data_IF_282652873839
#
_entry.id   IF_282652873839
#
_cell.length_a   1.000
_cell.length_b   1.000
_cell.length_c   1.000
_cell.angle_alpha   90.00
_cell.angle_beta   90.00
_cell.angle_gamma   90.00
#
_symmetry.space_group_name_H-M   'P 1'
#
loop_
_entity.id
_entity.type
_entity.pdbx_description
1 polymer ?
#
# COMPACT_ATOMS: atom_id res chain seq x y z
N UNK A 1 0.81 -6.64 -7.47
CA UNK A 1 -0.52 -6.32 -8.07
C UNK A 1 0.17 -5.59 -9.28
N UNK A 2 0.58 -4.40 -9.39
CA UNK A 2 0.78 -3.81 -10.61
C UNK A 2 1.22 -4.75 -11.99
N UNK A 3 2.29 -5.34 -11.76
CA UNK A 3 2.84 -6.15 -12.52
C UNK A 3 1.90 -7.60 -12.67
N UNK A 4 0.79 -7.54 -12.00
CA UNK A 4 -0.16 -8.49 -12.49
C UNK A 4 -0.64 -8.07 -12.93
N UNK A 5 -1.92 -7.17 -12.98
CA UNK A 5 -2.90 -6.26 -13.99
C UNK A 5 -2.25 -6.25 -14.92
N UNK A 6 -0.88 -5.71 -15.11
CA UNK A 6 -0.41 -5.19 -16.51
C UNK A 6 0.02 -6.66 -17.17
N UNK A 7 0.50 -7.76 -16.45
CA UNK A 7 -0.01 -9.05 -17.48
C UNK A 7 -1.05 -9.63 -17.96
N UNK A 8 -1.89 -9.45 -17.05
CA UNK A 8 -3.61 -9.82 -17.61
C UNK A 8 -3.87 -8.78 -18.63
N UNK A 9 -3.48 -7.73 -18.67
CA UNK A 9 -3.82 -6.66 -19.82
C UNK A 9 -2.84 -6.81 -21.11
N UNK A 10 -1.57 -7.31 -21.02
CA UNK A 10 -0.78 -8.26 -22.26
C UNK A 10 -1.44 -9.38 -22.46
N UNK A 11 -1.61 -10.45 -21.69
CA UNK A 11 -2.78 -11.39 -21.85
C UNK A 11 -4.23 -11.06 -22.91
N UNK A 12 -4.57 -10.24 -22.71
CA UNK A 12 -5.74 -9.37 -23.24
C UNK A 12 -5.60 -9.01 -24.50
N UNK A 13 -4.28 -8.60 -24.93
CA UNK A 13 -3.62 -8.37 -26.37
C UNK A 13 -3.12 -9.75 -27.48
N UNK A 14 -3.35 -10.86 -26.27
CA UNK A 14 -2.53 -11.84 -27.15
C UNK A 14 -0.76 -11.91 -26.68
N UNK A 15 -0.26 -11.02 -26.01
CA UNK A 15 1.24 -11.14 -25.30
C UNK A 15 1.10 -12.28 -24.12
N UNK A 16 1.79 -13.08 -24.69
CA UNK A 16 1.98 -13.94 -23.28
C UNK A 16 3.01 -13.67 -22.70
N UNK A 17 3.89 -13.28 -21.81
CA UNK A 17 4.91 -13.63 -20.90
C UNK A 17 4.77 -14.46 -20.12
N UNK A 18 6.30 -15.46 -20.17
CA UNK A 18 5.91 -16.65 -19.54
C UNK A 18 5.97 -16.18 -18.40
N UNK A 19 5.21 -17.16 -17.48
CA UNK A 19 4.80 -17.32 -16.31
C UNK A 19 6.17 -16.99 -15.21
N UNK A 20 7.64 -17.77 -15.28
CA UNK A 20 8.76 -17.54 -14.75
C UNK A 20 9.45 -16.08 -14.95
N UNK A 21 8.96 -14.71 -15.53
CA UNK A 21 9.24 -13.53 -15.80
C UNK A 21 7.94 -12.89 -14.80
N UNK A 22 6.82 -13.36 -14.68
CA UNK A 22 5.82 -12.72 -14.24
C UNK A 22 5.37 -12.74 -12.66
N UNK A 23 6.21 -13.97 -11.84
CA UNK A 23 6.26 -14.49 -10.80
C UNK A 23 7.50 -14.19 -10.10
N UNK A 24 7.35 -13.72 -8.48
CA UNK A 24 8.69 -13.50 -7.96
C UNK A 24 9.22 -14.88 -7.17
N UNK A 25 10.30 -15.42 -7.32
CA UNK A 25 10.64 -16.57 -6.56
C UNK A 25 9.95 -16.83 -5.27
N UNK A 26 9.56 -15.65 -4.49
CA UNK A 26 9.29 -16.01 -3.15
C UNK A 26 7.87 -16.65 -3.20
N UNK A 27 6.97 -15.95 -4.15
CA UNK A 27 5.52 -16.31 -4.43
C UNK A 27 5.61 -17.91 -5.17
N UNK A 28 6.35 -17.95 -5.23
CA UNK A 28 6.64 -19.52 -6.14
C UNK A 28 6.71 -20.01 -5.07
N UNK A 29 7.37 -20.29 -4.52
CA UNK A 29 8.08 -21.01 -3.31
C UNK A 29 7.03 -21.21 -1.76
N UNK A 30 6.03 -20.23 -2.24
CA UNK A 30 4.77 -20.24 -1.01
C UNK A 30 3.74 -20.29 -1.10
N UNK A 31 3.62 -20.50 -2.72
CA UNK A 31 2.40 -21.15 -3.48
C UNK A 31 2.03 -21.74 -3.15
N UNK A 32 0.66 -22.46 -2.79
CA UNK A 32 -0.06 -23.58 -2.72
C UNK A 32 -0.52 -23.89 -4.01
N UNK A 33 -0.66 -23.16 -4.93
CA UNK A 33 -0.93 -23.71 -6.41
C UNK A 33 0.16 -24.36 -6.62
N UNK A 34 -0.14 -25.81 -7.23
CA UNK A 34 0.87 -26.63 -8.18
C UNK A 34 1.52 -26.27 -9.39
N UNK A 35 0.79 -25.57 -10.29
CA UNK A 35 1.07 -24.64 -11.45
C UNK A 35 2.16 -24.06 -11.38
N UNK A 36 1.91 -22.75 -9.92
CA UNK A 36 3.02 -21.69 -9.48
C UNK A 36 4.09 -22.63 -8.98
N UNK A 37 4.36 -23.07 -8.08
CA UNK A 37 5.08 -23.74 -7.45
C UNK A 37 5.94 -24.89 -8.34
N UNK A 38 5.44 -25.87 -9.19
CA UNK A 38 5.89 -26.27 -10.60
C UNK A 38 7.03 -25.30 -11.40
N UNK A 39 6.90 -24.04 -10.83
CA UNK A 39 8.05 -22.97 -11.94
C UNK A 39 9.12 -23.44 -11.51
N UNK A 40 9.69 -23.52 -9.86
CA UNK A 40 10.60 -24.36 -9.51
C UNK A 40 11.30 -25.19 -10.41
N UNK A 41 10.53 -26.13 -10.88
CA UNK A 41 11.04 -27.12 -11.90
C UNK A 41 11.43 -27.33 -13.13
N UNK A 42 10.30 -25.58 -13.60
CA UNK A 42 9.86 -26.02 -15.06
C UNK A 42 10.70 -24.83 -15.57
N UNK A 43 10.91 -23.55 -14.53
CA UNK A 43 11.82 -22.39 -15.13
C UNK A 43 13.16 -22.44 -15.64
N UNK A 44 13.80 -21.84 -16.43
CA UNK A 44 15.09 -21.79 -16.93
C UNK A 44 16.10 -21.72 -15.77
N UNK A 45 17.05 -22.53 -15.41
CA UNK A 45 17.97 -22.39 -14.04
C UNK A 45 19.53 -22.34 -14.53
N UNK A 46 20.11 -21.56 -13.53
CA UNK A 46 21.25 -21.20 -13.65
C UNK A 46 22.23 -21.27 -12.33
N UNK A 47 22.96 -22.26 -12.75
CA UNK A 47 23.98 -22.76 -11.50
C UNK A 47 22.92 -23.66 -10.73
N UNK A 48 22.04 -24.62 -11.27
CA UNK A 48 20.93 -25.04 -10.03
C UNK A 48 20.22 -24.37 -9.57
N UNK A 49 20.20 -23.27 -9.73
CA UNK A 49 18.66 -22.21 -9.20
C UNK A 49 17.71 -21.39 -10.52
N UNK A 50 16.89 -21.88 -10.22
CA UNK A 50 15.51 -21.87 -10.97
C UNK A 50 15.59 -20.00 -10.69
N UNK A 51 15.35 -19.29 -12.48
CA UNK A 51 15.07 -18.07 -12.18
C UNK A 51 13.73 -18.04 -12.38
N UNK A 52 13.12 -16.86 -11.11
CA UNK A 52 12.02 -16.98 -11.31
C UNK A 52 11.92 -15.55 -10.94
N UNK A 53 11.64 -14.66 -11.54
CA UNK A 53 11.70 -13.15 -11.58
C UNK A 53 10.06 -12.21 -11.79
N UNK A 54 9.75 -11.74 -11.19
CA UNK A 54 8.99 -10.52 -11.67
C UNK A 54 8.96 -9.64 -12.39
N UNK A 55 9.97 -9.59 -13.65
CA UNK A 55 10.37 -7.91 -14.07
C UNK A 55 9.12 -7.54 -15.19
N UNK A 56 7.85 -7.43 -14.94
CA UNK A 56 7.24 -5.88 -14.77
C UNK A 56 6.94 -5.34 -13.72
N UNK A 57 7.27 -5.82 -12.35
CA UNK A 57 6.73 -5.02 -10.99
C UNK A 57 8.34 -4.60 -11.44
N UNK A 58 9.46 -5.08 -11.20
CA UNK A 58 10.90 -4.35 -11.32
C UNK A 58 11.45 -3.31 -12.50
N UNK A 59 10.46 -3.45 -13.58
CA UNK A 59 10.85 -2.60 -14.77
C UNK A 59 9.45 -1.57 -14.09
N UNK A 60 8.58 -1.37 -13.34
CA UNK A 60 7.63 -0.06 -12.95
C UNK A 60 7.92 0.76 -12.04
N UNK A 61 9.05 -0.06 -11.14
CA UNK A 61 9.74 0.57 -10.03
C UNK A 61 10.91 1.11 -10.09
N UNK A 62 11.34 0.85 -11.28
CA UNK A 62 12.62 1.38 -11.57
C UNK A 62 12.25 2.42 -12.36
N UNK A 63 11.51 2.28 -13.68
CA UNK A 63 10.76 3.65 -14.30
C UNK A 63 10.08 4.75 -13.87
N UNK A 64 9.49 4.44 -12.47
CA UNK A 64 8.77 5.56 -11.38
C UNK A 64 9.99 6.05 -10.74
N UNK A 65 11.19 5.23 -10.23
CA UNK A 65 12.67 5.94 -9.45
C UNK A 65 12.96 6.68 -10.31
N UNK A 66 13.35 6.27 -12.02
CA UNK A 66 13.78 7.10 -12.70
C UNK A 66 13.50 8.31 -13.04
N UNK A 67 11.40 8.35 -12.85
CA UNK A 67 10.77 9.80 -13.33
C UNK A 67 10.76 10.64 -12.13
N UNK A 68 10.99 10.10 -10.42
CA UNK A 68 11.62 11.25 -9.48
C UNK A 68 12.88 11.52 -9.56
N UNK A 69 14.15 10.85 -9.52
CA UNK A 69 14.85 11.79 -10.26
C UNK A 69 15.03 12.27 -10.79
N UNK A 70 14.58 12.74 -12.19
CA UNK A 70 14.29 13.69 -12.89
C UNK A 70 13.48 15.02 -12.15
N UNK A 71 12.58 14.69 -11.22
CA UNK A 71 12.45 15.32 -10.48
C UNK A 71 10.78 15.89 -11.28
N UNK A 72 10.00 14.74 -11.31
CA UNK A 72 8.75 14.85 -11.84
C UNK A 72 8.25 14.96 -10.11
N UNK A 73 6.83 15.49 -10.18
CA UNK A 73 6.37 16.11 -9.30
C UNK A 73 4.82 16.02 -9.20
N UNK A 74 4.30 15.52 -8.06
CA UNK A 74 2.35 15.08 -8.51
C UNK A 74 1.91 16.13 -9.18
N UNK A 75 0.83 16.12 -10.03
CA UNK A 75 0.39 17.10 -10.62
C UNK A 75 -0.70 17.03 -10.54
N UNK A 76 -1.65 18.10 -9.78
CA UNK A 76 -2.84 17.94 -9.63
C UNK A 76 -3.74 18.03 -10.51
N UNK A 77 -3.79 18.16 -11.48
CA UNK A 77 -4.41 17.94 -13.01
C UNK A 77 -4.14 16.09 -13.11
N UNK A 78 -3.08 16.23 -13.45
CA UNK A 78 -2.66 14.52 -13.70
C UNK A 78 -3.48 13.51 -12.78
N UNK A 79 -3.10 13.89 -11.43
CA UNK A 79 -3.89 13.13 -10.06
C UNK A 79 -5.37 12.66 -10.50
N UNK A 80 -5.91 13.95 -10.56
CA UNK A 80 -7.18 14.36 -10.73
C UNK A 80 -7.67 13.12 -12.09
N UNK A 81 -7.26 13.59 -13.10
CA UNK A 81 -7.63 12.76 -14.33
C UNK A 81 -7.61 11.27 -14.06
N UNK A 82 -6.42 11.18 -13.07
CA UNK A 82 -6.33 9.70 -12.35
C UNK A 82 -7.55 8.93 -11.94
N UNK A 83 -7.92 9.92 -10.50
CA UNK A 83 -8.63 9.14 -10.06
C UNK A 83 -9.87 9.29 -10.72
N UNK A 84 -10.51 9.87 -11.56
CA UNK A 84 -11.79 10.00 -12.36
C UNK A 84 -11.84 8.50 -13.44
N UNK A 85 -10.33 8.23 -14.08
CA UNK A 85 -10.28 6.76 -14.66
C UNK A 85 -10.92 6.01 -13.52
N UNK A 86 -10.47 5.81 -12.28
CA UNK A 86 -10.72 5.02 -11.51
C UNK A 86 -12.00 4.86 -11.44
N UNK A 87 -12.70 5.71 -10.57
CA UNK A 87 -13.90 5.80 -10.11
C UNK A 87 -15.12 5.65 -11.55
N UNK A 88 -14.23 5.74 -12.78
CA UNK A 88 -15.08 4.89 -14.00
C UNK A 88 -14.96 3.64 -14.10
N UNK A 89 -14.10 3.10 -13.77
CA UNK A 89 -13.43 1.85 -14.21
C UNK A 89 -14.40 0.78 -12.82
N UNK A 90 -14.21 1.20 -11.52
CA UNK A 90 -15.34 0.91 -10.50
C UNK A 90 -16.74 0.97 -10.57
N UNK A 91 -17.15 1.67 -11.32
CA UNK A 91 -18.22 2.19 -11.52
C UNK A 91 -19.08 1.72 -12.46
N UNK A 92 -17.92 1.08 -13.49
CA UNK A 92 -18.43 0.05 -14.74
C UNK A 92 -18.31 -1.31 -14.40
N UNK A 93 -17.68 -1.27 -13.45
CA UNK A 93 -17.66 -2.46 -12.28
C UNK A 93 -18.55 -3.15 -11.60
N UNK A 94 -19.10 -1.80 -10.99
CA UNK A 94 -20.49 -2.33 -10.04
C UNK A 94 -21.62 -2.30 -11.00
N UNK A 95 -21.72 -1.35 -11.79
CA UNK A 95 -22.97 -1.19 -12.94
C UNK A 95 -23.30 -2.58 -13.51
N UNK A 96 -22.59 -3.30 -14.20
CA UNK A 96 -22.24 -4.54 -14.69
C UNK A 96 -22.50 -5.44 -13.99
N UNK A 97 -21.90 -5.84 -13.09
CA UNK A 97 -21.37 -6.70 -11.73
C UNK A 97 -23.05 -6.55 -10.91
N UNK A 98 -23.58 -5.78 -10.87
CA UNK A 98 -25.57 -5.62 -10.24
C UNK A 98 -26.00 -6.47 -11.03
N UNK A 99 -25.87 -6.76 -12.29
CA UNK A 99 -26.85 -6.89 -13.39
C UNK A 99 -26.53 -8.58 -13.50
N UNK A 100 -25.54 -9.25 -12.64
CA UNK A 100 -25.24 -10.55 -12.76
C UNK A 100 -25.33 -11.32 -11.20
N UNK A 101 -25.85 -10.28 -10.20
CA UNK A 101 -25.96 -11.00 -8.95
C UNK A 101 -26.64 -12.09 -8.58
N UNK A 102 -26.20 -13.19 -7.71
CA UNK A 102 -26.85 -14.41 -7.42
C UNK A 102 -26.78 -14.38 -6.06
N UNK A 103 -28.09 -14.64 -5.15
CA UNK A 103 -28.31 -14.85 -3.81
C UNK A 103 -27.76 -16.16 -3.57
N UNK A 104 -27.23 -17.30 -4.39
CA UNK A 104 -26.87 -18.26 -4.02
C UNK A 104 -25.46 -17.99 -3.47
N UNK A 105 -24.91 -17.33 -4.18
CA UNK A 105 -23.29 -16.64 -3.69
C UNK A 105 -23.17 -16.32 -2.56
N UNK A 106 -23.57 -15.72 -1.67
CA UNK A 106 -23.43 -15.56 -0.32
C UNK A 106 -23.99 -16.34 0.84
N UNK A 107 -24.33 -17.51 -0.01
CA UNK A 107 -24.43 -19.09 1.05
C UNK A 107 -23.37 -19.74 0.65
N UNK A 108 -22.51 -20.38 1.99
CA UNK A 108 -22.70 -19.82 3.36
C UNK A 108 -22.12 -18.16 3.23
N UNK A 109 -22.76 -17.08 3.96
CA UNK A 109 -21.80 -15.90 4.38
C UNK A 109 -20.50 -15.60 4.98
N UNK A 110 -20.35 -16.37 6.12
CA UNK A 110 -19.25 -16.51 6.76
C UNK A 110 -18.84 -18.18 6.69
N UNK A 111 -18.12 -18.78 5.80
CA UNK A 111 -17.67 -19.86 5.34
C UNK A 111 -16.62 -20.32 6.90
N UNK A 112 -15.90 -19.40 6.86
CA UNK A 112 -14.86 -19.01 7.72
C UNK A 112 -15.01 -18.63 9.44
N UNK A 113 -16.48 -18.41 9.67
CA UNK A 113 -16.85 -17.60 11.08
C UNK A 113 -16.13 -16.00 11.21
N UNK A 114 -16.44 -15.75 12.49
CA UNK A 114 -15.68 -14.82 12.97
C UNK A 114 -14.03 -14.42 12.58
N UNK A 115 -13.18 -15.22 12.92
CA UNK A 115 -12.02 -16.07 12.27
C UNK A 115 -11.50 -15.12 11.52
N UNK A 116 -12.33 -15.73 10.33
CA UNK A 116 -12.26 -15.23 8.63
C UNK A 116 -12.17 -14.22 8.47
N UNK A 117 -13.36 -13.61 8.86
CA UNK A 117 -13.96 -12.17 8.87
C UNK A 117 -12.95 -11.14 9.61
N UNK A 118 -12.06 -11.11 10.62
CA UNK A 118 -11.26 -10.92 11.97
C UNK A 118 -9.85 -10.91 10.95
N UNK A 119 -9.51 -12.20 10.18
CA UNK A 119 -8.15 -12.11 9.54
C UNK A 119 -8.44 -11.18 8.36
N UNK A 120 -9.67 -11.08 7.77
CA UNK A 120 -9.56 -10.74 5.84
C UNK A 120 -9.68 -9.18 6.33
N UNK A 121 -10.45 -8.72 7.49
CA UNK A 121 -10.46 -7.77 7.62
C UNK A 121 -8.79 -6.80 7.81
N UNK A 122 -7.67 -7.90 8.29
CA UNK A 122 -6.52 -7.52 9.09
C UNK A 122 -5.54 -7.37 7.47
N UNK A 123 -6.20 -8.45 6.52
CA UNK A 123 -5.51 -8.07 5.13
C UNK A 123 -5.68 -7.00 4.20
N UNK A 124 -7.09 -6.79 4.03
CA UNK A 124 -8.12 -5.83 3.46
C UNK A 124 -7.59 -4.27 4.25
N UNK A 125 -7.32 -4.27 4.98
CA UNK A 125 -6.34 -3.28 5.68
C UNK A 125 -5.81 -2.50 5.19
N UNK A 126 -5.39 -2.90 4.32
CA UNK A 126 -4.23 -2.86 2.87
C UNK A 126 -4.84 -1.58 1.86
N UNK A 127 -5.73 -1.58 1.97
CA UNK A 127 -6.74 -1.40 0.88
C UNK A 127 -6.93 0.50 1.13
N UNK A 128 -6.77 0.28 2.75
CA UNK A 128 -7.02 1.73 3.03
C UNK A 128 -6.09 3.07 3.17
N UNK A 129 -4.62 2.24 3.39
CA UNK A 129 -3.50 2.88 3.33
C UNK A 129 -3.34 4.09 2.34
N UNK A 130 -2.99 5.30 3.03
CA UNK A 130 -2.48 6.54 2.12
C UNK A 130 -3.78 7.61 2.20
N UNK A 131 -4.73 7.40 3.08
CA UNK A 131 -4.98 8.94 3.35
C UNK A 131 -4.29 9.40 4.34
N UNK A 132 -3.14 9.40 4.65
CA UNK A 132 -2.11 10.14 5.49
C UNK A 132 -1.12 10.90 4.22
N UNK A 133 -0.90 10.78 3.24
CA UNK A 133 -0.75 11.26 2.07
C UNK A 133 -1.06 12.57 1.59
N UNK A 134 -2.07 12.75 2.03
CA UNK A 134 -3.11 14.14 1.59
C UNK A 134 -2.18 15.06 3.12
N UNK A 135 -1.63 14.50 4.05
CA UNK A 135 -1.04 15.33 4.78
C UNK A 135 0.11 16.11 4.21
N UNK A 136 0.53 15.53 3.01
CA UNK A 136 2.42 15.70 2.33
C UNK A 136 1.99 17.15 2.01
N UNK A 137 0.63 17.46 1.35
CA UNK A 137 0.66 18.79 0.64
C UNK A 137 -0.34 19.75 1.33
N UNK A 138 0.16 19.67 2.70
CA UNK A 138 -0.39 20.69 3.27
C UNK A 138 0.04 22.04 3.16
N UNK A 139 1.37 22.14 2.36
CA UNK A 139 2.27 23.30 2.28
C UNK A 139 1.92 23.86 1.21
N UNK A 140 0.86 22.93 0.00
CA UNK A 140 0.38 23.54 -0.94
C UNK A 140 -1.03 23.65 -0.94
N UNK A 141 -2.06 23.67 0.57
CA UNK A 141 -3.43 23.66 0.59
C UNK A 141 -3.93 25.35 1.05
N UNK A 142 -4.96 25.32 0.11
CA UNK A 142 -5.25 26.50 0.59
C UNK A 142 -6.25 26.92 2.30
N UNK A 143 -5.76 26.94 3.03
CA UNK A 143 -7.09 26.72 4.17
C UNK A 143 -6.36 25.49 4.98
N UNK A 144 -5.01 24.88 4.81
CA UNK A 144 -4.55 23.76 5.50
C UNK A 144 -5.79 23.32 6.82
N UNK A 145 -5.91 23.97 7.75
CA UNK A 145 -6.54 23.40 8.88
C UNK A 145 -8.05 23.29 8.74
N UNK A 146 -8.83 23.80 7.51
CA UNK A 146 -9.94 23.28 7.21
C UNK A 146 -9.84 22.08 6.74
N UNK A 147 -9.25 22.05 5.30
CA UNK A 147 -9.35 21.27 4.08
C UNK A 147 -8.19 20.36 4.00
N UNK A 148 -7.62 20.20 4.82
CA UNK A 148 -6.86 18.93 5.18
C UNK A 148 -8.20 18.03 6.01
N UNK A 149 -8.12 17.95 6.94
CA UNK A 149 -9.46 17.09 7.64
C UNK A 149 -10.69 16.72 7.04
N UNK A 150 -11.40 17.64 5.94
CA UNK A 150 -12.16 17.44 4.65
C UNK A 150 -11.80 16.32 4.21
N UNK A 151 -10.60 16.82 3.30
CA UNK A 151 -9.97 15.82 2.56
C UNK A 151 -9.67 14.12 2.88
N UNK A 152 -9.20 14.35 4.12
CA UNK A 152 -8.56 12.99 4.90
C UNK A 152 -9.93 12.51 4.94
N UNK A 153 -11.15 13.20 6.13
CA UNK A 153 -12.42 12.20 6.26
C UNK A 153 -13.18 11.81 5.17
N UNK A 154 -13.15 12.83 4.37
CA UNK A 154 -14.42 12.97 3.45
C UNK A 154 -14.04 11.66 2.34
N UNK A 155 -12.65 11.62 1.79
CA UNK A 155 -11.93 10.70 1.20
C UNK A 155 -12.11 9.41 1.87
N UNK A 156 -11.31 8.96 2.82
CA UNK A 156 -12.00 8.09 3.27
C UNK A 156 -13.24 7.33 3.63
N UNK A 157 -14.26 8.16 4.04
CA UNK A 157 -15.52 7.61 3.58
C UNK A 157 -15.98 7.31 2.60
N UNK A 158 -15.66 7.74 1.43
CA UNK A 158 -16.25 7.58 0.20
C UNK A 158 -15.69 6.22 -0.52
N UNK A 159 -14.29 5.93 -0.20
CA UNK A 159 -13.62 4.89 -0.32
C UNK A 159 -13.98 3.71 0.45
N UNK A 160 -14.44 3.96 1.83
CA UNK A 160 -14.98 2.75 2.35
C UNK A 160 -16.09 2.46 2.03
N UNK A 161 -16.61 3.48 1.56
CA UNK A 161 -18.45 3.03 0.64
C UNK A 161 -18.22 2.38 -0.78
N UNK A 162 -17.09 2.52 -1.54
CA UNK A 162 -17.06 1.95 -2.62
C UNK A 162 -16.53 0.89 -2.37
N UNK A 163 -15.46 0.23 -1.57
CA UNK A 163 -15.13 -0.73 -1.33
C UNK A 163 -16.00 -1.80 -0.93
N UNK A 164 -17.12 -1.57 0.10
CA UNK A 164 -18.16 -2.02 0.52
C UNK A 164 -19.25 -2.40 -0.92
N UNK A 165 -19.38 -2.02 -1.83
CA UNK A 165 -20.35 -2.07 -2.68
C UNK A 165 -19.76 -2.76 -3.29
N UNK A 166 -18.48 -2.47 -3.89
CA UNK A 166 -17.15 -3.58 -4.81
C UNK A 166 -17.44 -4.84 -4.25
N UNK A 167 -17.20 -5.01 -2.76
CA UNK A 167 -16.97 -6.54 -2.38
C UNK A 167 -18.46 -7.30 -2.60
N UNK A 168 -19.39 -6.35 -1.85
CA UNK A 168 -21.10 -6.98 -1.81
C UNK A 168 -21.11 -7.29 -3.67
N UNK A 169 -20.65 -6.63 -4.56
CA UNK A 169 -20.87 -6.90 -6.06
C UNK A 169 -20.17 -7.93 -6.62
N UNK A 170 -18.53 -7.96 -6.13
CA UNK A 170 -17.85 -9.45 -6.21
C UNK A 170 -18.14 -10.10 -6.19
N UNK A 171 -18.44 -10.56 -4.66
CA UNK A 171 -18.81 -11.79 -4.10
C UNK A 171 -20.37 -12.48 -4.37
N UNK A 172 -20.90 -11.39 -4.65
CA UNK A 172 -22.49 -11.95 -5.13
C UNK A 172 -22.51 -12.31 -6.93
N UNK A 173 -21.32 -11.64 -7.86
CA UNK A 173 -21.39 -12.30 -9.19
C UNK A 173 -21.38 -13.92 -9.15
N UNK A 174 -19.82 -13.75 -8.58
CA UNK A 174 -19.30 -15.47 -8.07
C UNK A 174 -18.95 -16.08 -7.03
N UNK A 175 -18.90 -17.30 -6.80
CA UNK A 175 -18.20 -17.73 -5.85
C UNK A 175 -16.99 -17.44 -4.96
N UNK A 176 -16.79 -16.94 -4.02
CA UNK A 176 -15.68 -16.66 -3.32
C UNK A 176 -14.62 -17.51 -4.11
N UNK A 177 -14.65 -18.69 -4.05
CA UNK A 177 -13.29 -19.62 -4.19
C UNK A 177 -12.88 -19.12 -5.47
N UNK A 178 -13.29 -18.78 -6.32
CA UNK A 178 -12.73 -18.20 -7.73
C UNK A 178 -12.12 -17.14 -7.74
N UNK A 179 -12.19 -16.32 -6.36
CA UNK A 179 -11.85 -14.38 -6.41
C UNK A 179 -10.28 -14.60 -6.05
N UNK A 180 -9.87 -15.92 -5.41
CA UNK A 180 -8.14 -16.22 -5.21
C UNK A 180 -7.11 -16.02 -6.58
N UNK A 181 -6.85 -15.14 -7.48
CA UNK A 181 -6.99 -14.69 -8.18
C UNK A 181 -5.85 -13.11 -8.11
N UNK A 182 -4.86 -12.77 -9.19
CA UNK A 182 -4.35 -11.74 -9.31
C UNK A 182 -5.26 -10.79 -9.65
N UNK A 183 -6.01 -10.65 -10.56
CA UNK A 183 -6.73 -9.79 -10.64
C UNK A 183 -8.17 -10.60 -10.09
N UNK A 184 -9.21 -10.35 -9.43
CA UNK A 184 -10.65 -10.67 -8.47
C UNK A 184 -11.28 -9.71 -9.78
N UNK A 185 -11.75 -8.35 -10.17
CA UNK A 185 -12.55 -7.96 -10.49
C UNK A 185 -12.71 -8.37 -12.20
N UNK A 186 -11.43 -8.10 -12.83
CA UNK A 186 -11.54 -8.96 -14.15
C UNK A 186 -11.92 -9.64 -14.04
N UNK A 187 -11.49 -10.99 -13.44
CA UNK A 187 -11.90 -12.59 -13.75
C UNK A 187 -13.52 -12.57 -13.42
N UNK A 188 -13.92 -11.92 -12.41
CA UNK A 188 -15.54 -12.01 -12.10
C UNK A 188 -16.13 -11.47 -13.22
N UNK A 189 -16.08 -10.64 -13.70
CA UNK A 189 -16.31 -10.35 -15.07
C UNK A 189 -16.32 -11.00 -16.48
N UNK A 190 -14.87 -11.70 -16.60
CA UNK A 190 -14.37 -12.82 -17.70
C UNK A 190 -15.90 -13.93 -17.30
N UNK A 191 -16.03 -14.24 -15.98
CA UNK A 191 -16.73 -15.70 -15.67
C UNK A 191 -18.31 -15.58 -15.78
N UNK A 192 -18.70 -14.05 -15.98
CA UNK A 192 -19.68 -13.58 -15.74
C UNK A 192 -20.13 -13.41 -17.21
N UNK A 193 -19.68 -14.10 -18.69
CA UNK A 193 -19.45 -13.04 -19.87
C UNK A 193 -18.90 -11.92 -20.38
N UNK A 194 -18.75 -10.75 -19.67
CA UNK A 194 -18.34 -9.47 -19.94
C UNK A 194 -16.81 -9.14 -19.86
N UNK A 195 -16.02 -10.17 -20.82
CA UNK A 195 -14.45 -10.37 -20.57
C UNK A 195 -14.06 -8.71 -21.53
N UNK A 196 -14.53 -8.30 -22.46
CA UNK A 196 -14.38 -6.70 -23.05
C UNK A 196 -14.02 -6.02 -21.78
N UNK A 197 -15.70 -6.14 -20.71
CA UNK A 197 -15.67 -4.92 -19.45
C UNK A 197 -14.33 -4.93 -18.70
N UNK A 198 -14.12 -6.46 -18.62
CA UNK A 198 -13.26 -6.84 -17.92
C UNK A 198 -11.84 -6.42 -17.95
N UNK A 199 -11.55 -6.52 -19.31
CA UNK A 199 -10.15 -6.10 -20.10
C UNK A 199 -10.04 -3.98 -19.69
N UNK A 200 -11.75 -3.51 -19.55
CA UNK A 200 -11.02 -2.06 -19.73
C UNK A 200 -10.84 -1.85 -17.80
N UNK A 201 -11.71 -2.66 -17.39
CA UNK A 201 -11.17 -2.43 -15.95
C UNK A 201 -10.19 -2.60 -14.98
N UNK A 202 -9.32 -3.78 -15.64
CA UNK A 202 -8.25 -4.50 -15.92
C UNK A 202 -6.94 -2.64 -16.33
N UNK A 203 -7.15 -2.65 -17.82
CA UNK A 203 -6.54 -1.82 -17.96
C UNK A 203 -6.61 -0.08 -16.88
N UNK A 204 -7.80 0.40 -16.67
CA UNK A 204 -8.51 1.35 -15.53
C UNK A 204 -7.18 1.00 -14.36
N UNK A 205 -7.42 -0.30 -13.71
CA UNK A 205 -6.66 -0.89 -12.21
C UNK A 205 -5.15 -0.53 -12.67
N UNK A 206 -4.82 -1.15 -14.20
CA UNK A 206 -3.02 -0.70 -14.14
C UNK A 206 -2.38 0.43 -14.17
N UNK A 207 -2.98 1.64 -14.54
CA UNK A 207 -3.06 3.08 -14.97
C UNK A 207 -2.83 3.51 -13.52
N UNK A 208 -4.08 3.08 -12.53
CA UNK A 208 -4.22 3.77 -11.39
C UNK A 208 -3.45 3.60 -10.65
N UNK A 209 -3.06 2.15 -10.53
CA UNK A 209 -1.69 1.78 -9.70
C UNK A 209 -0.60 1.98 -9.85
N UNK A 210 -0.17 2.38 -11.13
CA UNK A 210 1.14 3.25 -11.05
C UNK A 210 1.31 4.74 -10.34
N UNK A 211 -0.08 5.51 -10.20
CA UNK A 211 0.09 6.39 -9.74
C UNK A 211 0.10 6.28 -8.35
N UNK A 212 -0.77 5.58 -7.80
CA UNK A 212 -0.44 4.72 -5.85
C UNK A 212 1.23 4.59 -5.76
N UNK A 213 1.53 3.73 -7.02
CA UNK A 213 3.72 3.59 -6.65
C UNK A 213 3.94 5.25 -6.38
N UNK A 214 3.96 6.04 -7.57
CA UNK A 214 4.73 7.03 -7.27
C UNK A 214 4.34 7.56 -5.72
N UNK A 215 3.19 8.27 -5.32
CA UNK A 215 3.01 8.13 -4.53
C UNK A 215 3.47 8.13 -3.43
N UNK A 216 3.89 6.85 -3.40
CA UNK A 216 5.27 5.76 -2.16
C UNK A 216 6.19 5.99 -2.57
N UNK A 217 6.31 6.06 -3.93
CA UNK A 217 7.81 6.20 -4.21
C UNK A 217 8.73 7.44 -3.47
N UNK A 218 7.74 8.45 -3.82
CA UNK A 218 7.76 10.02 -3.64
C UNK A 218 7.63 10.44 -1.85
N UNK A 219 7.13 9.90 -1.37
CA UNK A 219 6.94 9.83 -0.10
C UNK A 219 8.35 9.30 0.92
N UNK A 220 8.48 8.15 0.82
CA UNK A 220 9.36 6.93 0.86
C UNK A 220 10.74 8.06 1.51
N UNK A 221 11.69 8.57 0.06
CA UNK A 221 12.61 9.31 0.26
C UNK A 221 12.58 10.30 1.08
N UNK A 222 11.29 11.22 1.52
CA UNK A 222 11.34 12.00 2.04
C UNK A 222 11.68 12.01 3.46
N UNK A 223 10.85 11.10 4.01
CA UNK A 223 11.37 10.66 5.69
C UNK A 223 12.45 10.02 5.81
N UNK A 224 12.93 9.34 5.06
CA UNK A 224 14.63 9.25 5.09
C UNK A 224 15.20 11.17 5.21
N UNK A 225 14.97 11.71 4.27
CA UNK A 225 15.57 12.93 4.19
C UNK A 225 15.54 13.52 5.72
N UNK A 226 14.18 13.70 6.29
CA UNK A 226 13.94 14.28 7.45
C UNK A 226 14.65 13.74 8.80
N UNK A 227 14.13 12.17 8.71
CA UNK A 227 15.16 11.47 9.68
C UNK A 227 16.74 11.91 9.48
N UNK A 228 17.55 11.86 8.44
CA UNK A 228 18.52 12.07 8.36
C UNK A 228 18.98 13.96 8.63
N UNK A 229 18.30 14.79 8.20
CA UNK A 229 18.12 16.33 8.54
C UNK A 229 18.18 16.73 10.25
N UNK A 230 17.64 15.29 11.04
CA UNK A 230 17.32 15.37 12.31
C UNK A 230 18.52 14.65 12.94
N UNK A 231 19.28 14.42 12.22
CA UNK A 231 20.94 13.55 12.52
C UNK A 231 20.41 12.22 13.50
N UNK A 232 19.10 11.23 12.76
CA UNK A 232 18.95 9.76 13.04
C UNK A 232 19.43 8.99 12.30
N UNK A 233 19.54 9.25 11.28
CA UNK A 233 20.60 8.98 10.08
C UNK A 233 22.01 9.21 9.95
N UNK A 234 23.21 8.60 9.06
CA UNK A 234 24.27 9.27 8.38
C UNK A 234 23.50 10.64 7.51
N UNK A 235 24.39 11.84 7.29
CA UNK A 235 24.53 12.68 6.56
C UNK A 235 24.05 12.76 4.93
N UNK A 236 24.46 11.85 4.99
CA UNK A 236 24.51 11.77 3.29
C UNK A 236 22.90 11.41 2.52
N UNK A 237 22.51 10.75 3.78
CA UNK A 237 20.89 10.72 3.03
C UNK A 237 20.10 12.01 2.87
N UNK A 238 20.98 12.97 3.58
CA UNK A 238 20.33 14.46 3.65
C UNK A 238 20.55 14.99 2.43
N UNK A 239 21.61 14.46 1.44
CA UNK A 239 21.94 15.19 0.16
C UNK A 239 20.98 15.04 -0.73
N UNK A 240 20.76 16.55 -1.31
CA UNK A 240 19.62 17.01 -2.49
C UNK A 240 20.34 17.46 -3.92
N UNK A 241 20.13 16.83 -5.01
CA UNK A 241 20.26 17.10 -6.27
C UNK A 241 20.03 18.95 -6.69
N UNK A 242 21.40 19.41 -6.55
CA UNK A 242 21.38 21.14 -6.92
C UNK A 242 20.66 21.30 -8.56
N UNK A 243 20.14 20.66 -9.10
CA UNK A 243 18.81 20.43 -9.98
C UNK A 243 18.13 20.70 -10.09
N UNK A 244 17.57 19.57 -9.92
CA UNK A 244 15.90 19.36 -9.68
C UNK A 244 15.24 19.15 -8.04
N UNK A 245 16.54 19.27 -7.16
CA UNK A 245 15.67 19.32 -5.42
C UNK A 245 15.13 18.48 -4.70
N UNK A 246 15.90 17.36 -6.06
CA UNK A 246 15.23 15.79 -5.21
C UNK A 246 16.28 14.93 -4.29
N UNK A 247 16.05 14.73 -3.10
CA UNK A 247 17.41 13.91 -2.15
C UNK A 247 17.28 12.29 -2.79
N UNK A 248 18.58 12.59 -4.06
CA UNK A 248 18.82 11.84 -4.85
C UNK A 248 18.77 10.55 -4.52
N UNK A 249 20.01 10.46 -2.86
CA UNK A 249 20.59 9.39 -2.37
C UNK A 249 19.51 8.63 -2.14
N UNK A 250 18.80 8.86 -1.18
CA UNK A 250 17.48 8.32 -0.90
C UNK A 250 16.57 7.94 -1.43
N UNK A 251 16.03 8.34 -2.71
CA UNK A 251 15.18 7.88 -3.94
C UNK A 251 16.50 6.64 -4.62
N UNK A 252 17.52 6.74 -4.98
CA UNK A 252 18.12 5.42 -5.51
C UNK A 252 17.90 4.37 -4.71
N UNK A 253 18.87 4.53 -3.40
CA UNK A 253 18.71 3.50 -2.43
C UNK A 253 17.45 2.82 -1.98
N UNK A 254 16.29 3.70 -2.16
CA UNK A 254 15.08 2.97 -1.55
C UNK A 254 14.59 2.57 -2.64
N UNK A 255 14.82 2.57 -3.89
CA UNK A 255 13.92 2.71 -5.05
C UNK A 255 14.82 1.17 -5.82
N UNK A 256 15.67 1.04 -5.51
CA UNK A 256 16.71 -0.31 -5.81
C UNK A 256 15.96 -1.33 -4.67
N UNK A 257 16.05 -0.97 -3.92
CA UNK A 257 15.36 -1.81 -2.53
C UNK A 257 14.41 -2.10 -3.12
N UNK A 258 13.21 -1.36 -3.33
CA UNK A 258 11.61 -1.85 -3.46
C UNK A 258 11.66 -2.77 -4.16
N UNK A 259 12.48 -1.97 -5.91
CA UNK A 259 12.76 -2.81 -7.26
C UNK A 259 12.91 -4.42 -6.87
N UNK A 260 14.64 -4.30 -6.28
CA UNK A 260 14.98 -5.75 -6.51
C UNK A 260 13.77 -6.46 -5.52
N UNK A 261 12.91 -6.03 -4.23
CA UNK A 261 12.25 -6.90 -3.20
C UNK A 261 11.08 -7.28 -4.44
N UNK A 262 10.47 -6.67 -5.51
CA UNK A 262 9.36 -6.42 -5.86
C UNK A 262 9.81 -7.62 -7.49
N UNK A 263 11.06 -7.63 -7.54
CA UNK A 263 11.86 -8.55 -8.08
C UNK A 263 11.51 -9.99 -7.77
N UNK A 264 11.25 -10.54 -6.35
CA UNK A 264 11.96 -11.47 -5.88
C UNK A 264 10.47 -11.94 -4.93
N UNK A 265 10.10 -10.71 -4.39
CA UNK A 265 9.28 -10.91 -2.95
C UNK A 265 8.30 -11.28 -3.11
N UNK A 266 6.92 -11.52 -2.17
CA UNK A 266 5.73 -12.29 -1.81
C UNK A 266 5.38 -11.07 -1.57
N UNK A 267 4.09 -10.62 -2.39
CA UNK A 267 2.93 -9.71 -2.25
C UNK A 267 1.84 -9.77 -0.97
N UNK A 268 1.66 -11.01 -0.62
CA UNK A 268 0.95 -11.09 0.30
C UNK A 268 1.67 -11.08 1.60
N UNK A 269 2.94 -11.53 2.13
CA UNK A 269 4.09 -11.37 3.23
C UNK A 269 4.53 -9.47 3.08
N UNK A 270 4.60 -9.23 1.79
CA UNK A 270 4.48 -7.30 1.49
C UNK A 270 3.36 -6.68 2.32
N UNK A 271 1.81 -7.19 2.39
CA UNK A 271 0.71 -6.57 2.89
C UNK A 271 0.67 -7.14 4.35
N UNK A 272 0.96 -7.87 4.72
CA UNK A 272 1.14 -8.27 5.96
C UNK A 272 1.93 -7.42 6.52
N UNK A 273 3.39 -7.36 6.24
CA UNK A 273 4.14 -5.93 7.54
C UNK A 273 3.84 -4.86 6.62
N UNK A 274 3.27 -4.61 5.79
CA UNK A 274 2.48 -3.18 5.35
C UNK A 274 1.72 -2.68 6.68
N UNK A 275 1.12 -3.75 6.66
CA UNK A 275 -0.34 -3.68 7.69
C UNK A 275 0.28 -3.25 9.25
N UNK A 276 0.93 -4.09 9.48
CA UNK A 276 1.59 -4.43 11.24
C UNK A 276 2.12 -3.28 11.30
N UNK A 277 3.17 -2.57 10.49
CA UNK A 277 3.63 -1.35 10.26
C UNK A 277 2.57 -0.38 10.75
N UNK A 278 1.86 0.25 9.89
CA UNK A 278 0.80 1.35 9.64
C UNK A 278 -0.04 1.36 10.81
N UNK A 279 -0.54 -0.18 11.42
CA UNK A 279 -1.58 -0.19 12.09
C UNK A 279 -0.32 0.07 13.67
N UNK A 280 0.35 -0.34 13.43
CA UNK A 280 1.39 0.26 14.53
C UNK A 280 1.46 2.06 14.62
N UNK A 281 1.94 2.35 13.55
CA UNK A 281 1.45 3.78 13.51
C UNK A 281 0.90 4.62 13.58
N UNK A 282 -0.81 4.32 13.87
CA UNK A 282 -1.76 4.50 13.44
C UNK A 282 -2.28 4.66 15.14
N UNK A 283 -1.89 3.49 15.60
CA UNK A 283 -2.06 3.49 17.19
C UNK A 283 -1.01 4.27 18.24
N UNK A 284 0.02 4.44 17.43
CA UNK A 284 1.10 5.03 18.29
C UNK A 284 0.35 6.98 18.14
N UNK A 285 0.29 7.48 16.82
CA UNK A 285 -0.47 8.54 16.76
C UNK A 285 -2.20 8.75 17.61
N UNK A 286 -2.74 7.31 17.31
CA UNK A 286 -4.30 7.30 18.08
C UNK A 286 -3.77 7.81 20.08
N UNK A 287 -2.34 7.31 20.45
CA UNK A 287 -2.08 7.21 21.62
C UNK A 287 -1.58 8.90 22.06
N UNK A 288 -0.82 9.27 20.69
CA UNK A 288 0.10 10.52 20.29
C UNK A 288 -1.13 12.10 21.14
N UNK A 289 -2.52 11.77 20.03
CA UNK A 289 -3.21 12.94 20.53
C UNK A 289 -3.56 13.05 21.98
N UNK A 290 -4.08 11.51 22.70
CA UNK A 290 -4.00 11.70 24.12
C UNK A 290 -2.92 12.27 25.03
N UNK A 291 -1.59 11.91 24.94
CA UNK A 291 -0.49 12.60 25.02
C UNK A 291 -0.40 14.28 25.36
N UNK A 292 -0.22 14.65 23.79
CA UNK A 292 -0.91 15.90 23.19
C UNK A 292 -1.83 16.99 24.01
N UNK A 293 -3.22 15.65 23.96
CA UNK A 293 -4.07 16.60 25.18
C UNK A 293 -3.82 17.07 26.28
N UNK A 294 -3.01 15.94 27.62
CA UNK A 294 -2.36 16.04 28.29
C UNK A 294 -1.48 17.32 28.77
N UNK A 295 -0.29 17.16 28.00
CA UNK A 295 1.35 17.93 28.10
C UNK A 295 0.74 19.31 27.54
N UNK A 296 -0.12 19.39 26.48
CA UNK A 296 0.48 20.98 25.50
C UNK A 296 -1.51 21.19 25.36
N UNK A 297 -2.43 21.59 26.49
CA UNK A 297 -4.02 21.47 26.45
C UNK A 297 -4.48 22.58 25.63
N UNK A 298 -3.67 23.80 25.95
CA UNK A 298 -3.57 25.43 25.72
C UNK A 298 -3.22 25.62 23.68
N UNK A 299 -2.86 24.50 23.13
CA UNK A 299 -2.48 24.64 21.94
C UNK A 299 -3.38 24.43 20.58
N UNK A 300 -3.18 25.86 19.98
CA UNK A 300 -3.70 26.36 19.00
C UNK A 300 -4.35 25.15 18.20
N UNK A 301 -5.95 24.25 18.10
CA UNK A 301 -5.84 22.85 17.58
C UNK A 301 -6.95 23.71 16.28
N UNK A 302 -6.84 23.37 14.99
CA UNK A 302 -7.79 24.54 14.32
C UNK A 302 -8.82 23.28 13.59
N UNK A 303 -8.65 22.21 13.78
CA UNK A 303 -9.25 20.62 13.77
C UNK A 303 -8.88 20.19 15.50
N UNK A 304 -10.37 19.56 15.89
CA UNK A 304 -10.63 18.92 17.13
C UNK A 304 -10.91 17.67 16.95
N UNK A 305 -10.58 16.55 17.04
CA UNK A 305 -11.36 15.68 17.08
C UNK A 305 -12.58 15.59 18.39
N UNK A 306 -13.81 14.64 18.14
CA UNK A 306 -14.87 14.75 19.28
C UNK A 306 -14.60 13.87 19.86
N UNK A 307 -14.91 14.00 21.06
CA UNK A 307 -14.83 12.90 22.16
C UNK A 307 -13.57 12.17 21.95
N UNK A 308 -12.46 13.14 22.56
CA UNK A 308 -11.04 12.40 22.30
C UNK A 308 -10.72 11.14 22.56
N UNK A 309 -10.98 10.99 24.00
CA UNK A 309 -11.10 10.06 24.89
C UNK A 309 -11.32 8.88 24.28
N UNK A 310 -12.65 8.49 24.31
CA UNK A 310 -13.54 7.38 23.57
C UNK A 310 -12.74 7.05 21.98
N UNK A 311 -12.53 8.41 21.57
CA UNK A 311 -12.43 7.78 19.76
C UNK A 311 -10.65 7.22 19.96
N UNK A 312 -9.60 8.29 20.51
CA UNK A 312 -8.56 7.67 20.10
C UNK A 312 -7.97 6.17 21.34
N UNK A 313 -9.11 6.03 22.39
CA UNK A 313 -8.54 4.77 22.82
C UNK A 313 -9.42 3.61 21.82
N UNK A 314 -10.61 3.66 21.70
CA UNK A 314 -10.85 3.11 20.78
C UNK A 314 -10.50 2.91 19.31
N UNK A 315 -9.87 3.69 18.55
CA UNK A 315 -9.00 3.33 17.63
C UNK A 315 -7.50 3.01 17.77
N UNK A 316 -6.91 3.05 19.06
CA UNK A 316 -5.68 2.21 19.31
C UNK A 316 -5.84 1.20 19.79
N UNK A 317 -7.06 0.56 20.52
CA UNK A 317 -7.56 -0.53 20.76
C UNK A 317 -8.47 -1.57 18.72
N UNK A 318 -8.77 -0.40 18.67
CA UNK A 318 -9.19 -1.06 17.20
C UNK A 318 -8.38 -1.34 15.82
N UNK A 319 -7.15 -0.96 15.90
CA UNK A 319 -5.51 -1.11 15.32
C UNK A 319 -4.94 -2.22 15.85
N UNK A 320 -5.06 -2.58 17.53
CA UNK A 320 -4.74 -3.44 18.17
C UNK A 320 -5.42 -4.99 18.22
N UNK A 321 -6.21 -4.88 18.16
CA UNK A 321 -7.53 -6.00 17.31
C UNK A 321 -7.34 -6.29 15.91
N UNK A 322 -7.19 -5.49 15.15
CA UNK A 322 -6.85 -5.87 13.90
C UNK A 322 -5.86 -6.45 13.19
N UNK A 323 -4.22 -5.88 14.20
CA UNK A 323 -2.93 -6.66 14.45
C UNK A 323 -3.17 -8.30 14.72
N UNK A 324 -4.04 -8.39 15.73
CA UNK A 324 -3.88 -9.82 15.93
C UNK A 324 -4.86 -10.35 15.01
N UNK A 325 -5.19 -10.25 14.18
CA UNK A 325 -5.76 -10.86 12.77
C UNK A 325 -4.68 -11.43 12.10
N UNK A 326 -3.14 -10.60 12.16
CA UNK A 326 -2.03 -10.71 10.75
C UNK A 326 -1.14 -12.20 11.41
N UNK A 327 -0.73 -13.03 10.64
CA UNK A 327 0.03 -13.99 10.72
C UNK A 327 0.92 -14.00 11.64
N UNK A 328 1.26 -14.68 12.45
CA UNK A 328 2.25 -15.17 14.05
C UNK A 328 4.12 -14.66 12.79
N UNK A 329 4.03 -14.79 11.32
CA UNK A 329 5.13 -14.96 10.87
C UNK A 329 5.30 -12.73 10.68
N UNK A 330 4.46 -12.32 9.95
CA UNK A 330 4.07 -10.90 10.05
C UNK A 330 4.70 -10.27 11.66
N UNK A 331 4.49 -10.91 12.48
CA UNK A 331 4.90 -10.63 14.37
C UNK A 331 6.35 -10.56 14.15
N UNK A 332 6.66 -11.84 14.00
CA UNK A 332 8.01 -12.16 14.28
C UNK A 332 9.22 -10.97 13.69
N UNK A 333 8.80 -11.14 12.13
CA UNK A 333 9.42 -9.89 11.23
C UNK A 333 9.39 -8.47 11.38
N UNK A 334 7.97 -7.87 12.08
CA UNK A 334 8.36 -6.99 12.51
C UNK A 334 8.70 -6.55 14.30
N UNK A 335 8.64 -7.60 14.61
CA UNK A 335 9.85 -7.19 16.25
C UNK A 335 11.61 -7.17 15.44
N UNK A 336 11.72 -8.33 14.68
CA UNK A 336 13.35 -8.09 14.36
C UNK A 336 13.49 -6.92 13.75
N UNK A 337 12.57 -6.22 12.92
CA UNK A 337 12.78 -4.62 12.23
C UNK A 337 12.68 -3.78 13.25
N UNK A 338 11.93 -3.84 14.17
CA UNK A 338 12.21 -2.63 15.35
C UNK A 338 13.22 -3.17 16.46
N UNK A 339 13.90 -4.07 16.64
CA UNK A 339 14.67 -4.46 17.25
C UNK A 339 15.71 -3.84 16.67
N UNK A 340 15.81 -4.55 15.04
CA UNK A 340 17.07 -3.81 14.40
C UNK A 340 17.13 -2.32 13.94
N UNK A 341 16.06 -1.55 14.13
CA UNK A 341 15.72 -0.03 14.54
C UNK A 341 16.71 0.09 15.91
N UNK A 342 15.97 -0.15 16.94
CA UNK A 342 16.48 0.08 18.62
C UNK A 342 18.05 0.00 18.48
N UNK A 343 18.51 -1.17 17.76
CA UNK A 343 19.87 -1.09 17.79
C UNK A 343 20.41 -0.10 17.21
N UNK A 344 20.38 0.31 15.95
CA UNK A 344 20.80 1.32 14.69
C UNK A 344 20.41 2.74 15.91
N UNK A 345 19.53 2.94 16.35
CA UNK A 345 18.88 4.75 16.94
C UNK A 345 20.11 4.63 18.58
N UNK A 346 20.37 3.61 18.78
CA UNK A 346 21.35 3.48 20.15
C UNK A 346 22.90 3.25 19.94
N UNK A 347 23.53 2.89 18.48
CA UNK A 347 24.58 2.67 18.29
C UNK A 347 24.81 4.31 17.60
N UNK A 348 23.97 4.82 17.15
CA UNK A 348 24.22 6.07 16.06
C UNK A 348 23.10 7.27 16.34
N UNK A 349 21.74 7.08 16.27
CA UNK A 349 21.02 7.77 16.40
C UNK A 349 20.76 9.05 17.83
N UNK A 350 21.59 8.05 18.88
CA UNK A 350 20.66 8.38 20.04
C UNK A 350 21.92 9.66 20.29
N UNK A 351 23.52 9.47 19.86
CA UNK A 351 24.80 10.16 20.10
C UNK A 351 24.52 11.90 18.59
N UNK A 352 23.57 11.23 17.92
CA UNK A 352 23.77 12.45 16.84
C UNK A 352 22.81 12.91 16.14
N UNK A 353 21.28 12.76 17.55
CA UNK A 353 20.14 13.31 17.41
C UNK A 353 20.48 14.68 18.37
N UNK A 354 19.98 15.56 16.91
CA UNK A 354 20.14 17.39 17.40
C UNK A 354 18.48 18.11 17.92
N UNK A 355 17.81 17.23 17.90
CA UNK A 355 16.53 17.54 19.03
C UNK A 355 16.82 18.24 20.00
N UNK A 356 17.77 16.91 20.97
CA UNK A 356 17.76 17.33 22.07
C UNK A 356 18.92 18.65 22.20
N UNK A 357 19.45 19.52 21.23
CA UNK A 357 20.32 20.91 21.04
C UNK A 357 19.42 21.30 21.26
N UNK A 358 18.20 21.64 20.70
CA UNK A 358 17.34 22.53 20.53
C UNK A 358 16.28 23.13 21.65
N UNK A 359 16.12 22.29 22.19
CA UNK A 359 15.30 21.95 23.66
C UNK A 359 16.49 22.68 24.64
N UNK A 360 17.57 23.06 24.44
CA UNK A 360 18.20 23.91 25.62
C UNK A 360 18.75 25.35 24.75
N UNK A 361 17.91 25.77 23.95
CA UNK A 361 17.83 26.73 23.56
C UNK A 361 16.83 27.75 23.68
N UNK A 362 15.56 27.26 24.19
CA UNK A 362 14.44 27.52 23.71
C UNK A 362 13.32 28.18 25.26
#
# INVERSE_FOLDING_TARGET
>A
SWGDYFNTLLHGFGVNVPAWLTTGYRTTLLSSDPAIHGLLASAPHIAGIPIVVHVPAFAIVMLITWLLLLGARESATANNVMVVIKLIALSLFIVVGATHLSAANYHPFTPNGFRGIHQGAAIVFFAYIGFDAISTAAEETRNPQRNLPIGILGGLAICTLIYVIVGAVLTGMVPYRELAVADPLARALQLAGFARVGGLVALGATVSMAAVLLVFQYGQPRIFFAMARDGLLPQWAARVSPKTHVPYVTTVVTGVFVALWSLIGDAGETYDLTNIGTLFAFMLVSVGVLVLRYKEPDRPRPFRVPFVWPVAVLSAAGCLFIMKGLPDVAWRRYGYWLAMGLILYFAYGFHHSRIRGRQGQA
#
